data_IF_725501514662
#
_entry.id   IF_725501514662
#
_cell.length_a   1.000
_cell.length_b   1.000
_cell.length_c   1.000
_cell.angle_alpha   90.00
_cell.angle_beta   90.00
_cell.angle_gamma   90.00
#
_symmetry.space_group_name_H-M   'P 1'
#
loop_
_entity.id
_entity.type
_entity.pdbx_description
1 polymer ?
#
# COMPACT_ATOMS: atom_id res chain seq x y z
N UNK A 1 11.96 -16.56 19.61
CA UNK A 1 11.37 -15.38 20.50
C UNK A 1 10.82 -15.88 21.76
N UNK A 2 10.65 -15.40 23.31
CA UNK A 2 9.79 -16.08 24.42
C UNK A 2 8.39 -16.38 23.72
N UNK A 3 8.17 -17.23 24.11
CA UNK A 3 6.18 -17.95 23.83
C UNK A 3 5.36 -17.01 24.75
N UNK A 4 5.88 -15.95 25.35
CA UNK A 4 4.79 -14.76 26.33
C UNK A 4 4.53 -13.75 25.19
N UNK A 5 5.27 -13.42 23.87
CA UNK A 5 5.18 -12.30 23.17
C UNK A 5 3.82 -12.52 22.41
N UNK A 6 3.53 -11.07 21.67
CA UNK A 6 2.11 -11.35 20.71
C UNK A 6 2.81 -10.63 19.70
N UNK A 7 1.84 -10.45 18.16
CA UNK A 7 2.15 -9.29 17.56
C UNK A 7 1.14 -9.33 16.57
N UNK A 8 0.15 -8.16 16.34
CA UNK A 8 -0.75 -7.50 16.36
C UNK A 8 -0.49 -7.75 14.40
N UNK A 9 -1.65 -8.64 13.87
CA UNK A 9 -1.44 -8.87 12.52
C UNK A 9 -2.48 -7.82 11.47
N UNK A 10 -3.69 -7.10 12.11
CA UNK A 10 -4.53 -6.79 11.36
C UNK A 10 -4.67 -5.57 12.44
N UNK A 11 -4.43 -4.44 11.50
CA UNK A 11 -4.11 -3.11 11.88
C UNK A 11 -4.08 -2.21 10.98
N UNK A 12 -4.70 -1.08 11.13
CA UNK A 12 -5.63 0.27 10.48
C UNK A 12 -4.72 1.14 10.64
N UNK A 13 -3.74 1.96 9.87
CA UNK A 13 -3.41 2.77 10.53
C UNK A 13 -4.01 4.33 9.62
N UNK A 14 -3.16 5.54 9.73
CA UNK A 14 -3.67 6.83 9.15
C UNK A 14 -3.94 6.67 7.74
N UNK A 15 -3.57 5.78 6.89
CA UNK A 15 -3.75 5.43 5.40
C UNK A 15 -5.14 4.84 5.26
N UNK A 16 -5.65 4.18 6.37
CA UNK A 16 -7.50 3.74 6.29
C UNK A 16 -7.50 5.13 6.54
N UNK A 17 -7.68 5.79 5.46
CA UNK A 17 -8.62 7.31 5.50
C UNK A 17 -9.92 7.20 5.88
N UNK A 18 -10.07 8.08 6.95
CA UNK A 18 -11.62 8.43 7.22
C UNK A 18 -11.74 7.20 8.75
N UNK A 19 -11.09 6.34 8.28
CA UNK A 19 -11.71 5.34 9.55
C UNK A 19 -9.98 4.89 11.00
N UNK A 20 -9.23 4.54 10.15
CA UNK A 20 -7.95 4.37 11.07
C UNK A 20 -7.37 5.82 11.67
N UNK A 21 -6.83 5.99 13.00
CA UNK A 21 -6.87 6.74 13.63
C UNK A 21 -5.46 6.47 14.44
N UNK A 22 -4.56 5.70 14.00
CA UNK A 22 -3.20 5.19 14.53
C UNK A 22 -2.25 6.11 13.38
N UNK A 23 -1.35 6.88 13.80
CA UNK A 23 -0.47 7.56 13.45
C UNK A 23 0.78 7.06 13.39
N UNK A 24 1.65 6.64 12.61
CA UNK A 24 2.50 5.62 12.26
C UNK A 24 3.51 6.05 13.31
N UNK A 25 3.90 7.40 13.66
CA UNK A 25 5.40 7.81 15.11
C UNK A 25 4.75 7.01 15.83
N UNK A 26 3.41 7.07 16.93
CA UNK A 26 2.93 6.99 17.83
C UNK A 26 2.81 5.25 17.39
N UNK A 27 2.51 4.57 16.59
CA UNK A 27 1.97 3.33 16.79
C UNK A 27 3.61 2.59 17.21
N UNK A 28 4.47 3.06 15.93
CA UNK A 28 6.57 2.22 16.45
C UNK A 28 6.24 2.94 17.87
N UNK A 29 6.24 4.10 18.43
CA UNK A 29 6.46 4.12 19.83
C UNK A 29 5.95 3.41 20.81
N UNK A 30 4.57 2.51 20.60
CA UNK A 30 3.52 1.71 21.58
C UNK A 30 3.86 0.58 21.28
N UNK A 31 4.71 0.25 20.02
CA UNK A 31 5.05 -1.51 19.98
C UNK A 31 6.40 -1.52 20.14
N UNK A 32 6.89 -0.32 19.94
CA UNK A 32 8.48 -0.71 20.73
C UNK A 32 7.92 -0.29 22.65
N UNK A 33 7.52 0.56 22.99
CA UNK A 33 6.99 0.41 24.15
C UNK A 33 6.24 -1.25 24.93
N UNK A 34 5.78 -2.10 24.29
CA UNK A 34 5.05 -2.84 24.37
C UNK A 34 6.21 -4.26 24.17
N UNK A 35 7.39 -3.90 23.89
CA UNK A 35 8.48 -4.95 23.28
C UNK A 35 8.26 -5.78 22.32
N UNK A 36 7.17 -5.61 21.45
CA UNK A 36 6.75 -6.66 20.11
C UNK A 36 7.79 -6.55 18.98
N UNK A 37 7.99 -7.82 18.72
CA UNK A 37 8.65 -7.65 17.78
C UNK A 37 8.81 -7.34 15.95
N UNK A 38 7.52 -7.25 16.46
CA UNK A 38 6.87 -7.24 14.28
C UNK A 38 5.36 -6.05 15.02
N UNK A 39 4.88 -5.78 13.59
CA UNK A 39 3.64 -5.25 13.37
C UNK A 39 3.30 -5.26 12.03
N UNK A 40 2.24 -5.85 11.88
CA UNK A 40 1.98 -5.31 9.59
C UNK A 40 0.49 -4.29 9.86
N UNK A 41 0.59 -4.26 8.45
CA UNK A 41 0.26 -2.76 8.16
C UNK A 41 -1.19 -3.52 7.22
N UNK A 42 -2.80 -3.26 7.57
CA UNK A 42 -3.45 -4.15 7.10
C UNK A 42 -4.59 -2.97 6.58
N UNK A 43 -4.44 -1.44 6.15
CA UNK A 43 -5.00 -0.65 5.59
C UNK A 43 -5.84 -1.08 4.38
N UNK A 44 -7.33 -0.55 4.80
CA UNK A 44 -8.86 -0.45 4.00
C UNK A 44 -8.45 -0.53 2.42
N UNK A 45 -8.08 -1.67 1.83
CA UNK A 45 -8.62 -1.49 0.08
C UNK A 45 -7.07 -0.74 -0.39
N UNK A 46 -6.21 -0.70 0.45
CA UNK A 46 -5.19 0.45 -0.08
C UNK A 46 -3.53 -0.11 0.54
N UNK A 47 -2.26 0.47 -0.02
CA UNK A 47 -1.03 0.11 0.40
C UNK A 47 -0.57 1.29 0.42
N UNK A 48 -1.60 3.04 0.45
CA UNK A 48 -0.44 3.92 0.32
C UNK A 48 0.80 4.42 1.37
N UNK A 49 0.21 3.81 2.70
CA UNK A 49 1.93 3.64 3.99
C UNK A 49 2.89 2.57 3.48
N UNK A 50 2.47 1.66 2.80
CA UNK A 50 3.42 0.62 2.96
C UNK A 50 4.76 1.09 2.85
N UNK A 51 5.15 2.45 1.72
CA UNK A 51 6.95 2.41 2.03
C UNK A 51 7.25 3.51 3.73
N UNK A 52 6.54 4.02 3.70
CA UNK A 52 6.70 5.20 5.10
C UNK A 52 6.09 3.98 6.89
N UNK A 53 5.44 3.16 6.69
CA UNK A 53 5.56 2.02 7.68
C UNK A 53 6.83 0.84 7.34
N UNK A 54 7.08 0.39 6.31
CA UNK A 54 8.50 -0.35 6.14
C UNK A 54 9.81 0.63 6.93
N UNK A 55 9.56 2.14 6.20
CA UNK A 55 11.10 2.52 6.91
C UNK A 55 10.94 3.28 8.07
N UNK A 56 9.95 3.59 8.45
CA UNK A 56 9.78 3.84 10.03
C UNK A 56 9.61 2.29 11.22
N UNK A 57 9.29 1.01 10.57
CA UNK A 57 9.33 0.18 11.35
C UNK A 57 11.11 -0.33 11.34
N UNK A 58 11.62 -0.25 10.36
CA UNK A 58 13.02 -0.78 10.06
C UNK A 58 13.99 0.69 10.92
N UNK A 59 13.55 1.51 11.04
CA UNK A 59 14.01 2.38 11.68
C UNK A 59 14.35 2.31 13.24
N UNK A 60 12.81 1.64 13.73
CA UNK A 60 12.22 1.77 14.75
C UNK A 60 12.89 0.20 15.23
N UNK A 61 13.80 -1.00 14.63
CA UNK A 61 14.09 -2.29 14.92
C UNK A 61 13.04 -3.32 14.67
N UNK A 62 11.97 -2.47 14.46
CA UNK A 62 10.24 -3.67 14.32
C UNK A 62 10.26 -4.64 13.20
N UNK A 63 10.20 -5.47 12.76
CA UNK A 63 9.82 -5.99 11.54
C UNK A 63 8.50 -6.03 11.14
N UNK A 64 8.40 -4.66 10.03
CA UNK A 64 7.34 -4.34 9.33
C UNK A 64 6.67 -5.37 8.38
N UNK A 65 5.22 -5.78 8.54
CA UNK A 65 4.68 -6.52 8.15
C UNK A 65 3.56 -6.16 6.63
N UNK A 66 3.99 -6.10 5.83
CA UNK A 66 3.11 -5.51 4.54
C UNK A 66 1.82 -6.40 4.23
N UNK A 67 0.61 -5.46 4.06
CA UNK A 67 -0.72 -5.97 4.18
C UNK A 67 -1.62 -5.33 3.71
N UNK A 68 -2.70 -5.78 3.55
CA UNK A 68 -4.01 -5.43 2.85
C UNK A 68 -5.47 -5.64 3.80
N UNK A 69 -6.24 -5.34 4.16
CA UNK A 69 -7.46 -5.50 4.64
C UNK A 69 -8.44 -5.04 2.79
N UNK A 70 -8.65 -6.21 1.98
CA UNK A 70 -8.95 -6.18 0.86
C UNK A 70 -10.36 -6.36 0.37
N UNK A 71 -10.87 -5.29 -0.27
CA UNK A 71 -12.62 -5.64 -0.08
C UNK A 71 -12.41 -6.74 -1.19
N UNK A 72 -13.25 -7.68 -1.22
CA UNK A 72 -13.64 -8.34 -1.99
C UNK A 72 -14.92 -8.58 -2.72
N UNK A 73 -15.26 -8.76 -4.06
CA UNK A 73 -16.67 -8.65 -4.70
C UNK A 73 -16.90 -10.13 -4.15
N UNK A 74 -18.52 -9.91 -4.00
CA UNK A 74 -18.83 -11.34 -3.32
C UNK A 74 -19.23 -12.13 -4.48
N UNK A 75 -18.42 -13.24 -4.59
CA UNK A 75 -18.85 -14.26 -5.70
C UNK A 75 -19.22 -13.56 -6.67
N UNK A 76 -18.71 -12.20 -7.26
CA UNK A 76 -19.08 -11.80 -8.89
C UNK A 76 -17.37 -11.24 -9.15
N UNK A 77 -17.38 -11.24 -10.33
CA UNK A 77 -16.56 -11.08 -11.25
C UNK A 77 -16.43 -9.37 -10.83
N UNK A 78 -14.80 -8.86 -10.50
CA UNK A 78 -15.09 -7.47 -10.21
C UNK A 78 -15.50 -6.35 -10.97
N UNK A 79 -15.46 -6.79 -12.29
CA UNK A 79 -15.60 -5.57 -13.26
C UNK A 79 -17.57 -5.17 -12.80
N UNK A 80 -18.06 -6.48 -12.53
CA UNK A 80 -19.71 -5.99 -12.11
C UNK A 80 -19.97 -5.29 -10.81
N UNK A 81 -21.24 -4.30 -11.55
CA UNK A 81 -21.49 -2.65 -10.57
C UNK A 81 -22.98 -2.99 -10.31
N UNK A 82 -23.22 -4.72 -9.59
CA UNK A 82 -24.29 -5.02 -9.05
C UNK A 82 -24.33 -4.98 -7.54
N UNK A 83 -25.32 -4.84 -6.44
CA UNK A 83 -25.58 -5.58 -5.26
C UNK A 83 -26.06 -7.07 -5.37
N UNK A 84 -24.89 -8.03 -4.49
CA UNK A 84 -24.72 -9.37 -4.14
C UNK A 84 -25.86 -9.42 -2.74
N UNK A 85 -27.05 -10.11 -2.59
CA UNK A 85 -27.11 -10.36 -1.05
C UNK A 85 -27.37 -11.62 -1.39
N UNK A 86 -26.84 -12.83 0.47
CA UNK A 86 -27.09 -13.61 0.29
C UNK A 86 -27.77 -14.26 0.98
N UNK A 87 -28.60 -12.94 1.67
CA UNK A 87 -29.25 -13.49 2.63
C UNK A 87 -30.94 -13.84 1.82
N UNK A 88 -31.79 -14.11 2.64
CA UNK A 88 -33.46 -14.09 2.56
C UNK A 88 -34.23 -13.39 2.88
N UNK A 89 -34.02 -12.10 3.80
CA UNK A 89 -34.95 -10.95 3.89
C UNK A 89 -34.19 -9.89 3.17
N UNK A 90 -35.25 -8.91 3.39
CA UNK A 90 -34.96 -7.28 3.21
C UNK A 90 -33.99 -6.63 4.35
N UNK A 91 -33.12 -5.65 4.14
CA UNK A 91 -32.15 -5.42 4.67
C UNK A 91 -32.67 -4.98 6.28
N UNK A 92 -33.48 -4.64 6.48
CA UNK A 92 -34.03 -4.50 7.99
C UNK A 92 -34.10 -5.65 8.76
N UNK A 93 -34.91 -6.60 8.10
CA UNK A 93 -34.83 -8.26 8.43
C UNK A 93 -33.55 -8.65 8.92
N UNK A 94 -32.45 -8.72 7.91
CA UNK A 94 -31.05 -9.37 8.56
C UNK A 94 -30.33 -8.35 9.33
N UNK A 95 -30.64 -7.08 9.76
CA UNK A 95 -29.85 -6.26 10.65
C UNK A 95 -28.61 -6.25 10.61
N UNK A 96 -28.53 -5.74 8.79
CA UNK A 96 -26.81 -5.33 8.84
C UNK A 96 -25.79 -6.66 8.74
N UNK A 97 -26.38 -7.55 8.75
CA UNK A 97 -25.74 -8.89 8.77
C UNK A 97 -25.25 -9.46 7.39
N UNK A 98 -25.76 -9.01 6.60
CA UNK A 98 -25.68 -9.56 4.94
C UNK A 98 -24.04 -8.69 4.29
N UNK A 99 -24.05 -9.13 3.30
CA UNK A 99 -22.84 -8.83 2.72
C UNK A 99 -22.37 -7.21 2.75
N UNK A 100 -21.28 -6.55 3.19
CA UNK A 100 -21.00 -5.02 3.37
C UNK A 100 -21.39 -3.68 2.31
N UNK A 101 -21.41 -2.91 2.60
CA UNK A 101 -21.26 -1.67 1.18
C UNK A 101 -22.85 -1.77 0.43
N UNK A 102 -24.24 -2.54 1.32
CA UNK A 102 -25.08 -2.65 0.96
C UNK A 102 -25.07 -3.78 -0.23
N UNK A 103 -24.49 -4.94 -0.17
CA UNK A 103 -24.18 -5.90 -0.98
C UNK A 103 -22.63 -5.93 -1.89
N UNK A 104 -21.65 -4.89 -1.61
CA UNK A 104 -20.60 -4.20 -2.61
C UNK A 104 -19.55 -5.03 -2.49
N UNK A 105 -19.36 -5.80 -1.78
CA UNK A 105 -17.69 -6.13 -1.11
C UNK A 105 -18.09 -7.03 0.63
N UNK A 106 -16.92 -8.17 0.46
CA UNK A 106 -16.68 -8.24 1.92
C UNK A 106 -15.42 -7.89 2.10
N UNK A 107 -14.55 -8.18 3.53
CA UNK A 107 -13.48 -7.81 3.45
C UNK A 107 -12.37 -9.41 3.71
N UNK A 108 -11.25 -9.39 3.09
CA UNK A 108 -9.76 -10.16 3.80
C UNK A 108 -8.80 -9.71 3.75
N UNK A 109 -8.39 -10.57 4.80
CA UNK A 109 -7.32 -10.05 5.81
C UNK A 109 -5.77 -10.65 4.68
N UNK A 110 -4.96 -9.69 3.82
CA UNK A 110 -4.13 -10.15 3.44
C UNK A 110 -2.58 -10.13 3.96
N UNK A 111 -1.83 -10.47 3.89
CA UNK A 111 -0.22 -10.05 4.51
C UNK A 111 0.59 -10.37 3.10
N UNK A 112 1.85 -10.13 2.70
CA UNK A 112 3.22 -10.46 1.91
C UNK A 112 4.09 -11.29 3.19
N UNK A 113 4.43 -12.76 2.54
CA UNK A 113 5.23 -13.60 2.75
C UNK A 113 6.51 -13.01 3.00
N UNK A 114 6.89 -12.46 1.42
CA UNK A 114 7.87 -12.18 0.73
C UNK A 114 7.76 -10.68 -0.38
N UNK A 115 9.09 -9.96 -0.22
CA UNK A 115 9.56 -9.23 -1.44
C UNK A 115 8.22 -9.44 -2.55
N UNK A 116 8.43 -10.48 -3.11
CA UNK A 116 7.52 -10.90 -4.44
C UNK A 116 5.72 -10.97 -3.77
N UNK A 117 6.03 -11.01 -2.92
CA UNK A 117 4.48 -10.99 -2.21
C UNK A 117 3.71 -9.65 -2.18
N UNK A 118 4.58 -8.68 -1.81
CA UNK A 118 4.33 -7.47 -1.75
C UNK A 118 4.31 -7.21 -3.36
N UNK A 119 5.24 -7.18 -3.89
CA UNK A 119 5.06 -6.74 -5.02
C UNK A 119 3.54 -7.53 -5.88
N UNK A 120 2.85 -8.43 -5.25
CA UNK A 120 1.70 -9.16 -6.32
C UNK A 120 0.63 -8.45 -5.16
N UNK A 121 0.94 -7.95 -4.30
CA UNK A 121 0.05 -7.29 -3.25
C UNK A 121 -0.15 -6.06 -4.27
N UNK A 122 0.84 -5.16 -4.49
CA UNK A 122 0.42 -4.04 -5.21
C UNK A 122 0.16 -4.26 -6.43
N UNK A 123 0.07 -5.17 -7.13
CA UNK A 123 -0.91 -5.47 -8.32
C UNK A 123 -2.05 -5.66 -8.11
N UNK A 124 -2.52 -6.58 -7.33
CA UNK A 124 -3.60 -6.99 -6.85
C UNK A 124 -4.68 -5.39 -6.60
N UNK A 125 -3.93 -4.72 -5.71
CA UNK A 125 -4.12 -3.35 -5.32
C UNK A 125 -4.76 -2.11 -6.24
N UNK A 126 -3.46 -2.30 -7.34
CA UNK A 126 -3.69 -1.69 -8.35
C UNK A 126 -5.04 -2.28 -9.39
N UNK A 127 -4.90 -3.31 -9.46
CA UNK A 127 -6.11 -3.66 -10.23
C UNK A 127 -7.73 -3.50 -10.05
N UNK A 128 -7.59 -3.98 -8.40
CA UNK A 128 -8.96 -3.61 -7.77
C UNK A 128 -9.20 -2.26 -8.24
N UNK A 129 -8.26 -1.33 -7.85
CA UNK A 129 -8.86 -0.04 -7.74
C UNK A 129 -8.69 0.63 -9.68
N UNK A 130 -8.13 -0.36 -10.57
CA UNK A 130 -8.44 0.25 -11.82
C UNK A 130 -9.68 -0.23 -12.57
N UNK A 131 -9.30 -1.66 -12.34
CA UNK A 131 -11.05 -2.86 -12.74
C UNK A 131 -12.05 -3.02 -11.88
N UNK A 132 -12.32 -2.67 -10.58
CA UNK A 132 -12.68 -3.43 -9.32
C UNK A 132 -13.50 -2.26 -8.72
N UNK A 133 -13.43 -0.96 -8.85
CA UNK A 133 -13.94 -0.10 -8.33
C UNK A 133 -15.42 0.32 -8.44
N UNK A 134 -15.87 0.17 -7.46
CA UNK A 134 -17.48 0.20 -7.67
C UNK A 134 -17.51 1.62 -5.97
N UNK A 135 -17.89 0.98 -5.17
CA UNK A 135 -17.30 1.94 -4.23
C UNK A 135 -16.37 2.33 -3.12
N UNK A 136 -15.48 0.73 -3.20
CA UNK A 136 -14.53 0.71 -2.96
C UNK A 136 -13.72 -0.22 -3.66
N UNK A 137 -12.37 0.26 -4.06
CA UNK A 137 -11.50 -0.76 -5.00
C UNK A 137 -11.58 -2.41 -4.41
N UNK A 138 -12.30 -3.13 -5.52
CA UNK A 138 -12.73 -4.62 -4.86
C UNK A 138 -11.85 -5.54 -5.78
N UNK A 139 -11.21 -6.83 -5.32
CA UNK A 139 -10.41 -7.98 -6.15
C UNK A 139 -11.55 -8.79 -5.94
N UNK A 140 -11.51 -10.09 -6.97
CA UNK A 140 -12.20 -11.09 -6.70
C UNK A 140 -11.18 -12.02 -7.17
N UNK A 141 -11.79 -13.72 -7.07
CA UNK A 141 -10.76 -14.85 -6.93
C UNK A 141 -10.40 -14.58 -8.26
N UNK A 142 -10.36 -14.09 -9.65
CA UNK A 142 -9.20 -14.48 -10.42
C UNK A 142 -7.99 -13.55 -10.06
N UNK A 143 -8.00 -12.86 -9.28
CA UNK A 143 -7.06 -11.34 -9.07
C UNK A 143 -6.58 -12.32 -8.25
N UNK A 144 -7.40 -13.48 -6.79
CA UNK A 144 -6.48 -13.83 -6.30
C UNK A 144 -5.84 -14.83 -6.38
N UNK A 145 -6.13 -15.86 -7.48
CA UNK A 145 -5.57 -16.72 -7.98
C UNK A 145 -4.24 -16.59 -8.54
N UNK A 146 -4.58 -15.14 -9.51
CA UNK A 146 -3.12 -14.68 -10.11
C UNK A 146 -2.03 -14.23 -9.17
N UNK A 147 -2.48 -13.62 -7.87
CA UNK A 147 -1.31 -13.19 -7.03
C UNK A 147 -1.06 -14.06 -5.46
N UNK A 148 -2.02 -14.76 -5.89
CA UNK A 148 -1.48 -15.91 -4.28
C UNK A 148 -0.27 -16.00 -3.83
N UNK A 149 0.72 -16.72 -5.24
CA UNK A 149 1.96 -16.85 -4.69
C UNK A 149 3.34 -15.53 -3.55
N UNK A 150 3.22 -15.77 -2.69
CA UNK A 150 4.16 -15.02 -1.70
C UNK A 150 2.95 -14.44 -0.64
N UNK A 151 1.54 -14.76 -0.77
CA UNK A 151 0.79 -13.94 0.30
C UNK A 151 0.14 -14.74 1.12
N UNK A 152 0.35 -14.63 2.27
CA UNK A 152 -1.25 -15.35 3.48
C UNK A 152 -2.13 -14.23 3.89
N UNK A 153 -2.63 -15.41 3.74
CA UNK A 153 -4.06 -14.75 3.64
C UNK A 153 -5.25 -15.36 5.33
N UNK A 154 -6.58 -14.52 5.44
CA UNK A 154 -7.05 -15.27 6.70
C UNK A 154 -9.12 -15.84 6.28
N UNK A 155 -9.38 -15.91 7.00
CA UNK A 155 -10.91 -16.07 6.92
C UNK A 155 -11.53 -14.79 7.23
N UNK A 156 -11.01 -13.56 7.66
CA UNK A 156 -11.31 -12.49 7.66
C UNK A 156 -12.01 -11.77 9.35
N UNK A 157 -12.55 -10.53 9.13
CA UNK A 157 -12.93 -9.70 10.31
C UNK A 157 -14.59 -10.59 10.45
N UNK A 158 -15.36 -9.36 11.14
CA UNK A 158 -17.11 -10.15 10.87
C UNK A 158 -17.72 -9.70 9.77
N UNK A 159 -16.81 -8.56 8.73
CA UNK A 159 -17.15 -8.37 7.35
C UNK A 159 -16.86 -9.27 6.33
N UNK A 160 -16.01 -10.29 6.51
CA UNK A 160 -15.26 -11.30 5.91
C UNK A 160 -16.58 -12.14 5.09
N UNK A 161 -15.94 -12.36 4.08
CA UNK A 161 -17.33 -13.75 3.37
C UNK A 161 -17.38 -14.59 4.60
N UNK A 162 -16.31 -15.67 5.04
CA UNK A 162 -16.98 -16.89 5.80
C UNK A 162 -17.84 -16.41 6.91
N UNK A 163 -17.33 -15.14 7.77
CA UNK A 163 -18.59 -14.93 8.36
C UNK A 163 -19.26 -14.56 8.29
N UNK A 164 -19.61 -13.98 6.73
CA UNK A 164 -21.22 -13.20 6.67
C UNK A 164 -22.07 -14.55 6.65
N UNK A 165 -21.64 -15.54 5.69
CA UNK A 165 -21.97 -16.87 5.52
C UNK A 165 -22.21 -17.43 6.99
N UNK A 166 -21.70 -17.55 7.66
CA UNK A 166 -22.06 -18.28 9.18
C UNK A 166 -23.04 -17.55 9.69
N UNK A 167 -22.86 -15.95 10.22
CA UNK A 167 -24.28 -15.22 10.38
C UNK A 167 -25.30 -15.28 10.14
N UNK A 168 -25.65 -15.42 8.57
CA UNK A 168 -26.78 -15.73 8.06
C UNK A 168 -26.97 -17.78 8.23
N UNK A 169 -26.63 -17.99 8.56
CA UNK A 169 -27.10 -19.61 8.79
C UNK A 169 -26.16 -20.58 7.94
N UNK A 170 -25.57 -20.06 6.75
CA UNK A 170 -25.08 -20.81 5.68
C UNK A 170 -24.09 -21.56 5.90
N UNK A 171 -23.61 -22.81 7.02
CA UNK A 171 -22.63 -23.28 7.18
C UNK A 171 -22.04 -23.71 5.80
N UNK A 172 -22.84 -24.22 4.93
CA UNK A 172 -22.06 -25.21 3.77
C UNK A 172 -21.31 -24.05 3.08
N UNK A 173 -21.84 -23.08 2.55
CA UNK A 173 -21.42 -21.98 1.59
C UNK A 173 -20.11 -21.18 2.65
N UNK A 174 -20.09 -20.79 4.07
CA UNK A 174 -19.17 -20.58 4.49
C UNK A 174 -18.17 -21.51 4.35
N UNK A 175 -18.48 -23.00 4.77
CA UNK A 175 -17.37 -24.51 4.51
C UNK A 175 -16.56 -24.11 3.05
N UNK A 176 -17.63 -24.07 1.70
CA UNK A 176 -17.16 -23.84 0.46
C UNK A 176 -15.99 -22.63 0.27
N UNK A 177 -16.72 -21.25 0.63
CA UNK A 177 -15.54 -20.35 0.47
C UNK A 177 -14.65 -20.35 1.41
N UNK A 178 -14.17 -21.15 2.45
CA UNK A 178 -12.66 -21.06 3.37
C UNK A 178 -12.04 -22.11 2.66
N UNK A 179 -12.80 -23.45 1.73
CA UNK A 179 -12.14 -24.66 1.09
C UNK A 179 -11.34 -23.73 0.09
N UNK A 180 -12.14 -22.59 -0.72
CA UNK A 180 -11.83 -21.96 -2.17
C UNK A 180 -10.68 -21.09 -2.03
N UNK A 181 -10.78 -20.33 -0.64
CA UNK A 181 -9.60 -19.44 -0.46
C UNK A 181 -7.85 -20.17 0.24
N UNK A 182 -8.94 -21.34 1.04
CA UNK A 182 -7.24 -22.06 1.16
C UNK A 182 -6.66 -23.13 -0.09
N UNK A 183 -7.62 -23.08 -0.85
CA UNK A 183 -7.04 -24.00 -2.29
C UNK A 183 -5.92 -22.30 -3.31
N UNK A 184 -6.69 -21.30 -2.78
CA UNK A 184 -5.73 -20.06 -3.30
C UNK A 184 -4.59 -19.67 -3.11
N UNK A 185 -4.50 -19.69 -1.77
CA UNK A 185 -3.37 -19.29 -0.80
C UNK A 185 -2.38 -20.58 -0.84
N UNK A 186 -2.83 -22.02 -0.31
CA UNK A 186 -2.09 -23.04 -0.02
C UNK A 186 -2.81 -23.30 1.72
N UNK A 187 -2.64 -24.03 2.25
CA UNK A 187 -3.40 -24.71 3.40
C UNK A 187 -2.11 -24.18 4.53
N UNK A 188 -0.87 -24.06 4.13
CA UNK A 188 -0.06 -23.21 5.31
C UNK A 188 0.25 -21.89 4.93
N UNK A 189 -0.82 -21.11 4.49
CA UNK A 189 -1.01 -19.27 4.20
C UNK A 189 -2.34 -19.30 4.14
N UNK A 190 -3.17 -20.30 4.64
CA UNK A 190 -4.60 -19.55 5.09
C UNK A 190 -4.94 -20.12 6.22
N UNK A 191 -5.28 -19.03 7.15
CA UNK A 191 -5.39 -19.18 9.04
C UNK A 191 -6.70 -18.90 9.42
N UNK A 192 -7.33 -19.06 10.31
CA UNK A 192 -8.79 -19.05 11.15
C UNK A 192 -8.26 -17.87 11.72
N UNK A 193 -8.64 -16.52 11.38
CA UNK A 193 -8.59 -15.59 12.01
C UNK A 193 -9.70 -15.51 13.13
N UNK A 194 -9.36 -14.82 14.26
CA UNK A 194 -10.31 -15.09 15.63
C UNK A 194 -10.03 -13.57 16.53
N UNK A 195 -11.15 -12.87 16.15
CA UNK A 195 -11.21 -11.29 17.35
C UNK A 195 -12.20 -11.93 18.46
N UNK A 196 -12.03 -10.76 19.35
CA UNK A 196 -13.23 -10.74 20.60
C UNK A 196 -12.89 -9.33 21.34
N UNK A 197 -13.96 -8.55 20.95
CA UNK A 197 -14.50 -7.24 21.30
C UNK A 197 -15.43 -7.12 22.51
N UNK A 198 -16.07 -8.20 22.74
CA UNK A 198 -17.24 -8.50 23.74
C UNK A 198 -18.05 -8.14 23.55
N UNK A 199 -18.37 -8.12 21.71
CA UNK A 199 -19.70 -7.95 21.04
C UNK A 199 -20.54 -9.23 20.35
N UNK A 200 -21.50 -9.36 20.23
CA UNK A 200 -22.71 -9.80 20.22
C UNK A 200 -22.07 -10.61 18.49
N UNK A 201 -21.62 -10.00 17.54
CA UNK A 201 -21.31 -10.39 16.38
C UNK A 201 -20.17 -11.24 16.24
N UNK A 202 -19.35 -11.48 16.97
CA UNK A 202 -18.22 -12.34 17.20
C UNK A 202 -18.62 -12.98 17.37
N UNK A 203 -19.46 -13.22 19.28
CA UNK A 203 -19.72 -14.79 19.79
C UNK A 203 -20.73 -15.73 18.89
N UNK A 204 -21.60 -15.14 18.39
CA UNK A 204 -22.45 -16.01 17.55
C UNK A 204 -21.63 -16.67 16.88
N UNK A 205 -20.90 -16.21 16.08
CA UNK A 205 -20.05 -16.76 15.16
C UNK A 205 -18.81 -17.86 15.47
N UNK A 206 -18.23 -18.21 16.29
CA UNK A 206 -16.89 -18.27 17.22
C UNK A 206 -17.34 -19.66 17.09
N UNK A 207 -18.41 -20.19 17.32
CA UNK A 207 -18.13 -21.76 17.60
C UNK A 207 -18.24 -22.44 16.38
N UNK A 208 -19.16 -22.07 15.56
CA UNK A 208 -18.86 -22.48 13.82
C UNK A 208 -17.58 -21.71 12.80
N UNK A 209 -16.91 -21.06 13.21
CA UNK A 209 -15.95 -20.50 13.00
C UNK A 209 -14.70 -21.27 13.56
N UNK A 210 -14.36 -22.12 14.40
CA UNK A 210 -13.56 -23.23 15.18
C UNK A 210 -14.04 -24.35 14.44
N UNK A 211 -15.10 -25.09 14.68
CA UNK A 211 -15.69 -26.12 13.80
C UNK A 211 -15.28 -25.88 12.55
N UNK A 212 -14.89 -24.81 11.57
CA UNK A 212 -15.03 -24.47 10.72
C UNK A 212 -13.17 -24.96 10.18
N UNK A 213 -12.68 -24.59 11.16
CA UNK A 213 -10.78 -24.49 10.93
C UNK A 213 -10.44 -25.94 11.18
N UNK A 214 -11.43 -26.93 12.77
CA UNK A 214 -11.10 -27.65 12.62
C UNK A 214 -11.30 -29.03 11.65
N UNK A 215 -12.90 -29.02 10.76
CA UNK A 215 -13.00 -29.48 9.91
C UNK A 215 -12.20 -29.42 8.56
N UNK A 216 -11.80 -28.28 8.32
CA UNK A 216 -10.62 -28.11 6.83
C UNK A 216 -8.88 -28.47 7.73
N UNK A 217 -8.61 -28.39 9.03
CA UNK A 217 -7.55 -28.25 9.27
C UNK A 217 -6.74 -26.55 9.50
N UNK A 218 -7.70 -25.53 8.86
CA UNK A 218 -7.02 -24.39 9.58
C UNK A 218 -6.26 -24.11 10.58
N UNK A 219 -5.62 -23.66 10.67
CA UNK A 219 -4.85 -23.07 11.90
C UNK A 219 -5.34 -21.68 12.52
N UNK A 220 -5.92 -21.58 13.48
CA UNK A 220 -6.17 -19.89 14.57
C UNK A 220 -5.05 -18.72 14.11
N UNK A 221 -5.06 -18.21 13.93
CA UNK A 221 -4.14 -16.79 14.37
C UNK A 221 -5.89 -15.80 15.25
N UNK A 222 -4.81 -15.28 16.14
CA UNK A 222 -5.35 -14.10 17.24
C UNK A 222 -5.53 -12.67 16.69
N UNK A 223 -6.20 -11.66 16.07
CA UNK A 223 -5.66 -10.58 15.85
C UNK A 223 -7.04 -9.56 16.39
N UNK A 224 -6.64 -8.40 16.53
CA UNK A 224 -7.26 -7.32 17.48
C UNK A 224 -8.24 -5.62 16.89
N UNK A 225 -7.77 -6.57 15.14
CA UNK A 225 -8.75 -4.92 14.24
C UNK A 225 -8.60 -3.73 14.97
N UNK A 226 -7.12 -3.52 14.79
CA UNK A 226 -6.94 -2.29 15.65
C UNK A 226 -7.18 -0.92 15.25
N UNK A 227 -7.58 0.18 15.58
CA UNK A 227 -7.80 1.49 14.95
C UNK A 227 -7.77 2.39 15.19
N UNK A 228 -6.54 2.49 17.02
CA UNK A 228 -5.94 3.74 17.40
C UNK A 228 -5.16 2.96 18.00
N UNK A 229 -4.12 3.71 18.61
CA UNK A 229 -3.04 3.54 18.82
C UNK A 229 -3.12 2.86 20.58
N UNK A 230 -3.47 4.06 21.48
CA UNK A 230 -3.76 3.83 22.86
C UNK A 230 -4.97 3.85 23.20
N UNK A 231 -5.98 2.99 24.03
CA UNK A 231 -6.88 2.88 24.97
C UNK A 231 -7.81 3.87 25.17
N UNK A 232 -6.94 5.37 24.99
CA UNK A 232 -7.77 6.71 25.23
C UNK A 232 -8.39 7.22 24.27
N UNK A 233 -7.65 6.69 22.99
CA UNK A 233 -7.74 7.40 21.82
C UNK A 233 -9.25 6.97 20.73
N UNK A 234 -9.88 6.10 21.67
CA UNK A 234 -11.41 5.90 21.21
C UNK A 234 -11.86 6.48 20.93
N UNK A 235 -12.22 7.84 21.88
CA UNK A 235 -12.92 8.72 21.53
C UNK A 235 -12.62 9.97 20.50
N UNK A 236 -11.31 9.84 20.14
CA UNK A 236 -10.82 11.13 18.87
C UNK A 236 -10.89 9.85 17.55
N UNK A 237 -10.78 8.58 17.61
CA UNK A 237 -11.56 7.72 16.56
C UNK A 237 -13.02 7.67 16.37
N UNK A 238 -13.90 7.70 17.49
CA UNK A 238 -15.21 7.93 17.00
C UNK A 238 -15.75 9.17 16.65
N UNK A 239 -14.83 10.49 16.79
CA UNK A 239 -15.35 11.40 15.91
C UNK A 239 -14.76 11.06 14.25
N UNK A 240 -13.31 11.21 14.55
CA UNK A 240 -12.69 10.52 13.04
C UNK A 240 -14.04 9.87 12.19
N UNK A 241 -15.07 8.77 12.67
CA UNK A 241 -15.96 8.66 12.15
C UNK A 241 -17.33 9.54 12.01
N UNK A 242 -17.28 9.90 12.54
CA UNK A 242 -18.45 11.25 11.81
C UNK A 242 -18.24 12.18 11.41
N UNK A 243 -16.23 12.73 11.17
CA UNK A 243 -16.24 13.45 9.58
C UNK A 243 -16.48 12.33 8.61
N UNK A 244 -16.34 11.19 8.57
CA UNK A 244 -16.48 10.64 7.42
C UNK A 244 -17.67 10.13 7.14
N UNK A 245 -18.65 10.03 8.37
CA UNK A 245 -20.14 9.66 8.04
C UNK A 245 -21.00 11.12 7.50
N UNK A 246 -20.51 12.29 7.92
CA UNK A 246 -21.06 13.10 7.99
C UNK A 246 -22.22 14.07 9.11
N UNK A 247 -21.89 13.09 9.94
CA UNK A 247 -22.35 13.22 11.23
C UNK A 247 -22.34 13.64 12.78
N UNK A 248 -22.75 14.35 13.35
CA UNK A 248 -22.37 14.53 14.62
C UNK A 248 -22.87 13.36 15.54
N UNK A 249 -21.71 13.91 16.80
CA UNK A 249 -21.40 12.95 18.09
C UNK A 249 -23.20 12.61 18.67
N UNK A 250 -23.87 13.58 18.46
CA UNK A 250 -25.05 13.25 19.30
C UNK A 250 -26.00 12.76 18.55
N UNK A 251 -25.80 12.48 17.36
CA UNK A 251 -26.91 11.36 16.55
C UNK A 251 -26.88 10.21 16.94
N UNK A 252 -27.93 9.54 17.34
CA UNK A 252 -27.71 8.17 18.22
C UNK A 252 -27.59 7.10 16.61
N UNK A 253 -27.98 7.33 15.69
CA UNK A 253 -27.87 6.49 14.16
C UNK A 253 -26.70 6.63 13.96
N UNK A 254 -25.19 7.44 14.20
CA UNK A 254 -24.36 7.42 13.58
C UNK A 254 -23.66 5.60 13.35
N UNK A 255 -23.00 6.03 12.39
CA UNK A 255 -21.36 4.76 12.40
C UNK A 255 -20.60 4.78 13.69
N UNK A 256 -20.43 4.23 14.39
CA UNK A 256 -19.14 3.99 15.37
C UNK A 256 -19.17 2.27 15.84
N UNK A 257 -18.38 2.23 16.44
CA UNK A 257 -17.97 1.01 16.69
C UNK A 257 -18.74 0.27 18.06
N UNK A 258 -18.57 -0.51 17.77
CA UNK A 258 -19.61 -1.45 18.88
C UNK A 258 -18.45 -1.86 20.13
N UNK A 259 -18.75 -1.79 21.44
CA UNK A 259 -18.02 -2.49 22.71
C UNK A 259 -16.37 -1.44 22.61
N UNK A 260 -15.56 -1.92 22.61
CA UNK A 260 -14.01 -1.38 22.89
C UNK A 260 -13.10 -2.14 23.06
N UNK A 261 -11.90 -1.70 22.87
CA UNK A 261 -10.32 -2.03 22.69
C UNK A 261 -9.91 -2.62 21.34
N UNK A 262 -10.19 -1.65 20.17
CA UNK A 262 -9.46 -1.46 18.93
C UNK A 262 -8.23 -1.13 19.05
N UNK A 263 -7.63 -1.40 20.09
CA UNK A 263 -6.02 -0.25 20.13
C UNK A 263 -4.90 -1.33 19.61
N UNK A 264 -4.09 -1.01 20.37
CA UNK A 264 -2.60 -2.02 20.04
C UNK A 264 -2.53 -2.46 21.49
N UNK A 265 -3.38 -3.59 22.11
CA UNK A 265 -3.20 -4.32 23.48
C UNK A 265 -1.95 -5.12 23.67
N UNK A 266 -1.37 -5.19 24.76
CA UNK A 266 -0.16 -5.36 25.03
C UNK A 266 -0.49 -7.43 24.81
N UNK A 267 0.77 -7.69 24.54
CA UNK A 267 1.14 -9.32 24.56
C UNK A 267 0.48 -9.83 26.09
N UNK A 268 0.01 -9.70 27.17
CA UNK A 268 -0.59 -10.06 28.30
C UNK A 268 -1.55 -9.85 28.42
N UNK A 269 -2.36 -8.60 27.67
CA UNK A 269 -3.86 -8.78 27.47
C UNK A 269 -4.37 -9.80 26.55
N UNK A 270 -3.64 -9.90 25.09
CA UNK A 270 -3.82 -10.66 24.20
C UNK A 270 -4.36 -12.09 24.43
N UNK A 271 -2.91 -12.44 25.39
CA UNK A 271 -2.77 -14.07 25.82
C UNK A 271 -3.72 -14.49 27.23
N UNK A 272 -3.93 -13.06 27.57
CA UNK A 272 -5.02 -13.66 29.03
C UNK A 272 -6.93 -13.90 28.21
N UNK A 273 -6.51 -12.89 26.64
CA UNK A 273 -7.86 -13.20 26.43
C UNK A 273 -7.93 -14.24 25.21
N UNK A 274 -6.58 -14.99 25.07
CA UNK A 274 -6.80 -16.07 24.02
C UNK A 274 -6.31 -17.56 24.87
N UNK A 275 -4.90 -17.23 25.44
CA UNK A 275 -4.82 -18.15 26.03
C UNK A 275 -5.61 -18.53 27.26
N UNK A 276 -6.11 -17.62 28.10
CA UNK A 276 -6.58 -18.32 29.49
C UNK A 276 -7.82 -18.21 29.35
N UNK A 277 -8.43 -17.50 28.43
CA UNK A 277 -10.44 -17.39 28.68
C UNK A 277 -11.04 -18.20 27.51
N UNK A 278 -9.83 -18.51 26.39
CA UNK A 278 -10.34 -19.41 25.29
C UNK A 278 -9.33 -21.01 25.55
N UNK A 279 -8.45 -20.65 26.00
CA UNK A 279 -8.03 -22.08 25.88
C UNK A 279 -6.68 -22.34 24.62
N UNK A 280 -6.75 -21.60 24.30
CA UNK A 280 -6.08 -21.28 22.72
C UNK A 280 -4.57 -20.73 22.84
N UNK A 281 -3.61 -20.83 23.25
CA UNK A 281 -2.52 -20.45 23.18
C UNK A 281 -1.95 -20.16 21.34
N UNK A 282 -1.85 -21.31 21.14
CA UNK A 282 -1.80 -21.26 19.78
C UNK A 282 -2.04 -20.41 18.76
N UNK A 283 -3.05 -19.92 18.76
CA UNK A 283 -3.68 -18.63 18.21
C UNK A 283 -3.20 -17.45 18.40
N UNK A 284 -2.52 -17.14 19.35
CA UNK A 284 -1.38 -15.86 19.63
C UNK A 284 -0.28 -16.59 18.79
N UNK A 285 0.64 -17.75 19.62
CA UNK A 285 1.41 -18.18 18.93
C UNK A 285 2.02 -18.54 17.50
N UNK A 286 0.95 -18.30 16.91
CA UNK A 286 0.89 -18.66 15.18
C UNK A 286 0.96 -17.02 14.85
N UNK A 287 1.22 -16.05 15.62
CA UNK A 287 1.11 -14.55 15.29
C UNK A 287 2.61 -14.23 15.32
N UNK A 288 3.96 -15.18 15.93
CA UNK A 288 4.81 -15.05 16.25
C UNK A 288 5.51 -15.78 14.70
N UNK A 289 4.82 -17.17 14.58
CA UNK A 289 4.94 -17.70 13.30
C UNK A 289 5.34 -17.04 12.43
N UNK A 290 4.20 -16.17 12.02
CA UNK A 290 3.64 -15.59 10.63
C UNK A 290 4.59 -14.11 10.64
N UNK A 291 4.93 -13.78 11.61
CA UNK A 291 5.97 -12.64 11.83
C UNK A 291 7.20 -12.91 11.23
N UNK A 292 7.77 -14.42 12.21
CA UNK A 292 8.63 -14.75 11.79
C UNK A 292 9.23 -15.10 9.87
N UNK A 293 7.98 -15.66 9.06
CA UNK A 293 8.17 -15.89 7.93
C UNK A 293 8.09 -14.72 6.92
N UNK A 294 7.25 -13.43 7.58
CA UNK A 294 7.38 -12.56 6.66
C UNK A 294 8.14 -11.68 6.78
N UNK A 295 9.32 -11.38 5.71
CA UNK A 295 10.76 -10.75 4.94
C UNK A 295 10.21 -9.65 4.04
N UNK A 296 10.01 -8.90 3.90
CA UNK A 296 9.80 -7.99 2.95
C UNK A 296 11.00 -6.67 2.72
N UNK A 297 11.41 -6.35 1.60
CA UNK A 297 12.40 -5.56 0.97
C UNK A 297 12.27 -3.93 0.16
N UNK A 298 12.47 -2.97 0.65
CA UNK A 298 12.51 -2.17 -0.84
C UNK A 298 13.79 -1.79 -1.29
N UNK A 299 14.00 -1.84 -2.22
CA UNK A 299 15.44 -1.71 -3.08
C UNK A 299 14.82 0.09 -3.38
N UNK A 300 15.77 0.71 -2.49
CA UNK A 300 16.24 2.15 -2.92
C UNK A 300 17.51 2.25 -4.17
N UNK A 301 17.00 2.53 -4.90
CA UNK A 301 17.90 3.30 -5.85
C UNK A 301 18.05 4.58 -6.37
N UNK A 302 19.33 5.45 -6.37
CA UNK A 302 19.63 6.56 -6.71
C UNK A 302 19.78 6.49 -8.58
N UNK A 303 18.65 7.00 -9.31
CA UNK A 303 18.81 7.06 -10.60
C UNK A 303 18.67 5.36 -11.80
N UNK A 304 18.57 4.18 -10.80
CA UNK A 304 18.40 3.06 -11.60
C UNK A 304 17.20 2.62 -11.91
N UNK A 305 16.28 3.41 -11.68
CA UNK A 305 14.40 2.96 -12.46
C UNK A 305 14.41 4.22 -13.39
N UNK A 306 15.47 5.26 -13.83
CA UNK A 306 14.88 6.36 -14.35
C UNK A 306 14.21 5.54 -16.49
N UNK A 307 14.07 6.17 -16.72
CA UNK A 307 13.23 5.98 -17.95
C UNK A 307 14.60 5.86 -19.14
N UNK A 308 15.15 4.77 -19.96
CA UNK A 308 15.53 4.71 -20.80
C UNK A 308 15.32 6.01 -22.07
N UNK A 309 16.11 6.49 -22.70
CA UNK A 309 15.71 7.71 -23.92
C UNK A 309 15.81 6.63 -25.51
N UNK A 310 14.92 6.84 -26.38
CA UNK A 310 15.34 6.22 -27.35
C UNK A 310 16.16 6.72 -28.44
N UNK A 311 17.26 5.96 -28.45
CA UNK A 311 18.26 6.46 -29.43
C UNK A 311 18.27 5.40 -30.60
N UNK A 312 18.88 6.39 -31.89
CA UNK A 312 19.27 5.64 -32.84
C UNK A 312 20.12 4.48 -32.79
N UNK A 313 19.82 3.04 -33.71
CA UNK A 313 20.83 2.11 -34.05
C UNK A 313 22.32 2.93 -33.86
N UNK A 314 23.25 1.86 -33.07
CA UNK A 314 24.54 2.33 -32.70
C UNK A 314 25.03 3.01 -32.14
N UNK A 315 24.30 3.96 -31.50
CA UNK A 315 24.07 4.85 -30.15
C UNK A 315 24.24 4.38 -28.91
N UNK A 316 25.05 5.03 -27.87
CA UNK A 316 24.53 5.16 -26.77
C UNK A 316 23.73 6.22 -26.24
N UNK A 317 22.96 6.09 -24.97
CA UNK A 317 22.27 7.48 -24.18
C UNK A 317 23.38 9.00 -24.49
N UNK A 318 25.03 8.64 -24.38
CA UNK A 318 25.66 9.21 -23.67
C UNK A 318 25.96 9.86 -25.35
N UNK A 319 26.90 9.24 -26.07
CA UNK A 319 26.96 9.08 -27.80
C UNK A 319 25.58 10.45 -28.24
N UNK A 320 24.68 9.72 -28.24
CA UNK A 320 23.30 11.03 -28.52
C UNK A 320 22.88 11.93 -27.82
N UNK A 321 23.18 11.87 -26.49
CA UNK A 321 22.98 13.08 -26.19
C UNK A 321 24.30 14.46 -26.63
N UNK A 322 25.32 14.12 -26.73
CA UNK A 322 26.85 14.94 -26.87
C UNK A 322 26.56 15.36 -28.31
N UNK A 323 25.70 14.67 -29.50
CA UNK A 323 25.52 15.00 -30.87
C UNK A 323 24.46 16.17 -30.64
N UNK A 324 23.38 15.87 -29.69
CA UNK A 324 22.29 16.40 -29.90
C UNK A 324 22.30 17.72 -29.14
N UNK A 325 23.08 17.87 -28.24
CA UNK A 325 23.91 18.89 -27.44
C UNK A 325 24.46 20.30 -28.54
N UNK A 326 25.82 19.09 -29.01
CA UNK A 326 26.19 20.04 -29.90
C UNK A 326 25.54 20.60 -31.19
N UNK A 327 24.36 19.65 -31.60
CA UNK A 327 23.37 20.15 -32.53
C UNK A 327 22.97 21.41 -32.19
N UNK A 328 21.91 21.25 -30.63
CA UNK A 328 21.48 22.46 -30.40
C UNK A 328 22.22 23.80 -30.26
N UNK A 329 23.33 23.44 -29.72
CA UNK A 329 24.51 24.99 -29.44
C UNK A 329 25.12 25.42 -30.82
N UNK A 330 25.12 24.92 -32.09
CA UNK A 330 25.15 25.55 -33.23
C UNK A 330 23.74 26.22 -33.35
N UNK A 331 22.79 25.50 -33.65
CA UNK A 331 21.72 26.31 -33.66
C UNK A 331 21.29 27.53 -32.92
N UNK A 332 21.56 27.63 -31.51
CA UNK A 332 21.86 28.70 -30.30
C UNK A 332 22.79 30.03 -30.49
N UNK A 333 23.83 29.37 -30.88
CA UNK A 333 25.14 30.32 -31.26
C UNK A 333 26.00 30.11 -32.02
N UNK A 334 25.31 30.63 -33.28
CA UNK A 334 25.60 30.29 -35.11
C UNK A 334 27.00 31.09 -35.10
N UNK A 335 28.02 30.90 -36.03
CA UNK A 335 29.35 31.66 -36.05
C UNK A 335 29.97 32.48 -34.96
N UNK A 336 30.31 33.42 -35.39
CA UNK A 336 31.08 33.82 -34.01
C UNK A 336 30.68 33.92 -32.68
N UNK A 337 29.19 33.73 -32.43
CA UNK A 337 28.72 33.82 -31.26
C UNK A 337 29.14 32.06 -30.75
N UNK A 338 29.71 31.00 -31.10
CA UNK A 338 30.29 30.35 -30.43
C UNK A 338 31.50 30.05 -30.09
N UNK A 339 31.90 31.19 -29.04
CA UNK A 339 33.17 31.41 -28.42
C UNK A 339 33.57 30.43 -27.77
N UNK A 340 34.87 30.42 -27.29
CA UNK A 340 35.85 29.67 -26.26
C UNK A 340 35.04 29.25 -25.05
N UNK A 341 34.16 30.39 -24.69
CA UNK A 341 33.55 30.26 -23.37
C UNK A 341 32.70 29.97 -23.10
N UNK A 342 31.63 29.48 -24.85
CA UNK A 342 30.67 28.61 -25.03
C UNK A 342 30.84 27.41 -25.20
N UNK A 343 32.20 27.05 -25.79
CA UNK A 343 32.71 25.21 -25.99
C UNK A 343 33.29 24.73 -24.60
N UNK A 344 33.89 25.58 -23.90
CA UNK A 344 34.40 25.40 -22.34
C UNK A 344 33.25 25.20 -21.89
N UNK A 345 32.06 25.53 -21.70
CA UNK A 345 30.98 25.22 -20.81
C UNK A 345 30.07 23.90 -20.99
N UNK A 346 29.95 24.16 -22.81
CA UNK A 346 29.54 22.30 -23.60
C UNK A 346 30.01 21.29 -22.79
N UNK A 347 31.53 21.51 -22.63
CA UNK A 347 32.51 20.17 -22.79
C UNK A 347 32.48 20.37 -21.11
N UNK A 348 32.63 20.83 -19.99
CA UNK A 348 32.07 20.94 -19.00
C UNK A 348 31.05 20.03 -18.33
N UNK A 349 29.89 20.69 -19.23
CA UNK A 349 28.35 20.18 -18.54
C UNK A 349 28.04 19.08 -19.03
N UNK A 350 28.38 18.45 -20.69
CA UNK A 350 28.75 17.18 -20.88
C UNK A 350 29.40 15.88 -20.50
N UNK A 351 31.03 16.56 -19.85
CA UNK A 351 31.36 15.85 -18.67
C UNK A 351 30.60 15.24 -17.42
N UNK A 352 30.52 16.32 -16.53
CA UNK A 352 29.63 16.25 -15.48
C UNK A 352 28.37 15.04 -15.76
N UNK A 353 27.83 15.82 -16.75
CA UNK A 353 26.21 15.12 -17.02
C UNK A 353 26.49 13.68 -17.38
N UNK A 354 27.52 13.22 -17.94
CA UNK A 354 27.68 11.55 -18.75
C UNK A 354 28.02 11.27 -17.53
N UNK A 355 29.38 11.45 -16.75
CA UNK A 355 30.09 11.12 -15.18
C UNK A 355 28.62 10.60 -14.39
N UNK A 356 27.85 11.16 -14.30
CA UNK A 356 26.34 11.55 -13.32
C UNK A 356 25.40 10.16 -14.13
N UNK A 357 25.53 9.88 -15.41
CA UNK A 357 24.47 8.99 -15.86
C UNK A 357 23.57 9.35 -15.89
N UNK A 358 23.09 11.13 -16.36
CA UNK A 358 21.95 11.54 -16.45
C UNK A 358 21.92 11.94 -17.99
N UNK A 359 22.52 11.52 -18.85
CA UNK A 359 22.44 11.76 -20.06
C UNK A 359 21.04 11.23 -20.79
N UNK A 360 20.24 10.06 -20.82
CA UNK A 360 19.46 9.66 -20.88
C UNK A 360 17.50 10.67 -20.39
N UNK A 361 18.24 11.12 -19.20
CA UNK A 361 17.25 12.09 -18.23
C UNK A 361 17.03 13.46 -18.91
N UNK A 362 17.93 13.91 -19.85
CA UNK A 362 17.84 14.79 -20.77
C UNK A 362 17.52 14.68 -21.76
N UNK A 363 17.63 13.51 -22.45
CA UNK A 363 16.93 13.42 -23.72
C UNK A 363 15.30 13.00 -23.90
N UNK A 364 15.35 12.26 -22.85
CA UNK A 364 13.60 11.89 -22.42
C UNK A 364 13.04 13.63 -22.18
N UNK A 365 13.62 14.40 -21.10
CA UNK A 365 13.24 16.02 -21.36
C UNK A 365 13.21 16.70 -22.14
N UNK A 366 14.02 16.50 -23.07
CA UNK A 366 14.18 17.34 -24.60
C UNK A 366 13.10 16.82 -25.19
N UNK A 367 12.64 15.38 -25.36
CA UNK A 367 11.73 14.52 -26.28
C UNK A 367 10.38 15.30 -26.19
N UNK A 368 9.53 14.95 -24.84
CA UNK A 368 8.40 15.69 -24.82
C UNK A 368 7.85 17.20 -24.53
N UNK A 369 9.65 18.04 -24.48
CA UNK A 369 9.35 19.34 -24.48
C UNK A 369 9.34 19.96 -25.89
N UNK A 370 10.61 18.93 -26.74
CA UNK A 370 10.58 19.50 -27.88
C UNK A 370 8.87 19.35 -28.91
N UNK A 371 8.38 17.97 -28.85
CA UNK A 371 7.45 17.27 -29.51
C UNK A 371 6.25 18.44 -29.10
N UNK A 372 6.05 19.10 -27.75
CA UNK A 372 4.91 20.41 -27.07
C UNK A 372 4.86 21.42 -28.09
N UNK A 373 6.59 21.79 -28.26
CA UNK A 373 7.09 23.20 -29.18
C UNK A 373 6.38 23.05 -30.82
N UNK A 374 6.54 21.68 -31.34
CA UNK A 374 6.07 21.70 -32.80
C UNK A 374 4.64 21.16 -32.69
N UNK A 375 4.13 20.97 -31.68
CA UNK A 375 2.57 20.57 -31.75
C UNK A 375 1.94 21.68 -31.51
N UNK A 376 2.40 23.40 -31.10
CA UNK A 376 1.65 24.56 -31.03
C UNK A 376 1.33 24.66 -29.59
N UNK A 377 2.06 23.71 -28.44
CA UNK A 377 1.37 23.74 -27.00
C UNK A 377 2.60 24.68 -26.55
N UNK A 378 2.36 25.60 -25.99
CA UNK A 378 3.59 26.76 -25.29
C UNK A 378 3.79 26.43 -24.13
N UNK A 379 5.52 26.24 -24.16
CA UNK A 379 6.51 25.99 -23.47
C UNK A 379 6.67 26.93 -22.34
N UNK A 380 7.00 27.49 -21.07
CA UNK A 380 7.77 28.28 -20.42
C UNK A 380 9.15 28.39 -20.69
N UNK A 381 9.92 29.18 -20.57
CA UNK A 381 11.25 29.20 -20.61
C UNK A 381 12.33 28.68 -19.62
N UNK A 382 11.85 28.11 -18.90
CA UNK A 382 12.15 27.14 -17.61
C UNK A 382 12.19 27.91 -16.50
N UNK A 383 12.04 27.08 -15.49
CA UNK A 383 12.03 27.30 -14.07
C UNK A 383 13.19 26.84 -13.34
N UNK A 384 13.35 27.20 -11.97
CA UNK A 384 14.22 26.34 -11.18
C UNK A 384 16.11 26.78 -11.36
N UNK A 385 16.62 25.54 -11.40
CA UNK A 385 17.72 25.35 -11.35
C UNK A 385 18.12 24.77 -12.67
N UNK A 386 17.14 24.00 -13.72
CA UNK A 386 17.62 23.84 -14.62
C UNK A 386 17.45 24.65 -15.33
N UNK A 387 17.52 26.28 -15.53
CA UNK A 387 17.59 27.09 -16.54
C UNK A 387 19.51 27.27 -16.68
N UNK A 388 20.30 26.70 -15.07
CA UNK A 388 21.60 27.33 -15.52
C UNK A 388 22.20 26.15 -16.79
N UNK A 389 21.78 24.82 -17.03
CA UNK A 389 22.57 24.36 -18.12
C UNK A 389 22.33 25.07 -19.54
N UNK A 390 23.47 24.93 -19.87
CA UNK A 390 23.94 25.52 -21.51
C UNK A 390 23.21 24.27 -22.25
N UNK A 391 23.75 22.59 -21.72
CA UNK A 391 22.85 21.73 -22.39
C UNK A 391 21.23 21.67 -22.69
N UNK A 392 20.78 22.03 -21.17
CA UNK A 392 19.39 22.02 -21.16
C UNK A 392 18.73 23.39 -22.37
N UNK A 393 19.55 24.44 -22.65
CA UNK A 393 19.21 25.31 -22.80
C UNK A 393 19.41 24.94 -24.56
N UNK A 394 20.45 24.53 -25.31
CA UNK A 394 20.75 23.24 -26.44
C UNK A 394 19.86 22.80 -26.92
N UNK A 395 19.41 21.88 -25.87
CA UNK A 395 17.98 20.93 -26.42
C UNK A 395 16.84 21.61 -25.99
N UNK A 396 17.02 22.44 -25.94
CA UNK A 396 15.54 23.59 -25.82
C UNK A 396 14.75 23.31 -24.65
N UNK A 397 15.31 22.19 -23.73
CA UNK A 397 14.54 22.53 -22.43
C UNK A 397 13.77 23.16 -21.90
N UNK A 398 15.14 24.32 -21.71
CA UNK A 398 14.82 26.33 -21.71
C UNK A 398 15.44 26.70 -22.90
N UNK A 399 14.86 28.14 -22.48
CA UNK A 399 14.63 29.27 -23.62
C UNK A 399 15.47 30.67 -23.41
N UNK A 400 16.12 30.08 -21.99
CA UNK A 400 16.96 31.13 -21.23
C UNK A 400 18.35 30.92 -21.12
N UNK A 401 19.23 31.62 -22.04
CA UNK A 401 20.74 31.49 -22.31
C UNK A 401 21.41 31.75 -20.45
N UNK A 402 21.95 30.35 -20.49
CA UNK A 402 22.89 30.52 -18.95
C UNK A 402 24.00 31.61 -19.07
N UNK A 403 24.62 31.71 -20.02
CA UNK A 403 26.04 32.13 -19.91
C UNK A 403 25.83 34.23 -20.08
N UNK A 404 24.20 34.19 -20.97
CA UNK A 404 23.99 36.02 -20.92
C UNK A 404 23.66 36.38 -19.74
N UNK A 405 22.62 35.32 -19.03
CA UNK A 405 22.38 35.85 -17.76
C UNK A 405 23.23 35.49 -15.93
N UNK A 406 24.41 34.84 -16.25
CA UNK A 406 25.64 34.57 -15.38
C UNK A 406 24.72 33.10 -14.12
N UNK A 407 23.86 32.70 -15.00
CA UNK A 407 23.35 31.50 -14.27
C UNK A 407 24.53 30.04 -14.12
N UNK A 408 24.28 29.84 -12.79
CA UNK A 408 25.09 28.91 -12.46
C UNK A 408 24.74 27.57 -12.61
N UNK A 409 25.75 26.65 -13.26
CA UNK A 409 25.14 25.42 -13.35
C UNK A 409 25.62 24.29 -13.06
N UNK A 410 26.62 24.36 -11.69
CA UNK A 410 26.96 23.51 -10.52
C UNK A 410 25.54 23.89 -9.46
N UNK A 411 25.15 24.57 -9.46
CA UNK A 411 23.33 25.22 -8.90
C UNK A 411 22.75 24.13 -8.93
N UNK A 412 22.33 23.64 -10.45
CA UNK A 412 22.07 22.66 -11.22
C UNK A 412 22.22 20.76 -11.07
N UNK A 413 23.65 20.99 -10.78
CA UNK A 413 23.60 19.78 -10.97
C UNK A 413 25.88 19.63 -10.40
N UNK A 414 25.76 19.80 -8.87
CA UNK A 414 26.72 19.70 -8.70
C UNK A 414 27.91 18.51 -8.44
N UNK A 415 29.11 18.85 -9.11
CA UNK A 415 29.76 17.82 -9.56
C UNK A 415 30.86 16.60 -8.51
N UNK A 416 30.60 17.50 -7.17
CA UNK A 416 30.92 16.96 -6.17
C UNK A 416 29.94 16.20 -5.35
N UNK A 417 28.35 16.08 -5.60
CA UNK A 417 27.34 15.80 -4.95
C UNK A 417 26.68 14.47 -5.57
#
# INVERSE_FOLDING_TARGET
MSNDSFVHLHVHTEYSMLDGASLLDGLFARVSELEMPAIAMTDHGNLHGAYDFWAKGRAAGINPIIGIEAYIAPQVHRSERKRVRWGKGDAAEEGGNDVAGGGAYTHMTIWSETTQGMHNLFRLSSRSSLEGYYYKPRADRELLHEYAPGLIATTGCPSGEIQTRLRLGQYDEARKSAAEFQDIFGKDSFFLELMDHDIAIERTVRDDLLRLGKELGIRPVATNDSHYNNPEDANAQDALICVASGKTLSDPKRLKFDGGGYYIKSAAEMRALWADKHGMPEACDNTLEIAERCSVAFEESTGGFMARADVPAGETEESWFGKEVWRGIEARYPGDRLTQAVRDRVEMELAVISDKGYCGYYLVVADFINWSKENGIRVGPGRGSGAGSIAAYALRITDLCPLEHGLIFERFLNPER
#
